data_IF_127296398194
#
_entry.id   IF_127296398194
#
_cell.length_a   1.000
_cell.length_b   1.000
_cell.length_c   1.000
_cell.angle_alpha   90.00
_cell.angle_beta   90.00
_cell.angle_gamma   90.00
#
_symmetry.space_group_name_H-M   'P 1'
#
loop_
_entity.id
_entity.type
_entity.pdbx_description
1 polymer ?
#
# COMPACT_ATOMS: atom_id res chain seq x y z
N UNK A 1 26.53 10.95 22.95
CA UNK A 1 26.59 12.41 21.68
C UNK A 1 25.28 12.33 21.19
N UNK A 2 24.18 13.50 22.39
CA UNK A 2 23.07 12.97 21.87
C UNK A 2 22.51 14.56 20.89
N UNK A 3 22.15 13.67 19.42
CA UNK A 3 21.34 14.53 18.38
C UNK A 3 19.97 14.91 18.88
N UNK A 4 20.24 16.78 18.95
CA UNK A 4 18.44 17.31 19.12
C UNK A 4 18.09 16.83 17.82
N UNK A 5 16.70 16.63 18.42
CA UNK A 5 15.44 16.61 17.00
C UNK A 5 15.20 18.21 17.22
N UNK A 6 15.33 18.94 15.95
CA UNK A 6 14.66 19.89 16.07
C UNK A 6 12.63 19.66 15.61
N UNK A 7 12.37 19.86 16.43
CA UNK A 7 10.72 20.51 16.42
C UNK A 7 10.68 21.65 16.13
N UNK A 8 9.72 21.77 14.68
CA UNK A 8 9.45 22.88 13.94
C UNK A 8 7.70 22.47 14.32
N UNK A 9 7.31 23.24 15.63
CA UNK A 9 6.21 24.04 15.71
C UNK A 9 5.36 25.11 15.38
N UNK A 10 4.95 24.97 14.01
CA UNK A 10 4.61 26.39 13.82
C UNK A 10 2.69 26.28 14.58
N UNK A 11 2.39 26.61 15.20
CA UNK A 11 0.91 27.09 15.84
C UNK A 11 0.58 27.94 15.11
N UNK A 12 -0.25 28.10 14.31
CA UNK A 12 -1.63 29.14 13.63
C UNK A 12 -2.26 29.22 14.95
N UNK A 13 -1.81 30.12 15.96
CA UNK A 13 -3.09 30.92 16.66
C UNK A 13 -3.49 32.47 15.86
N UNK A 14 -4.44 31.59 15.52
CA UNK A 14 -5.00 32.92 15.10
C UNK A 14 -6.57 33.14 15.93
N UNK A 15 -6.71 33.89 17.41
CA UNK A 15 -7.62 34.37 18.05
C UNK A 15 -8.01 35.36 17.56
N UNK A 16 -9.11 35.61 16.29
CA UNK A 16 -9.67 36.69 15.59
C UNK A 16 -11.17 36.49 16.68
N UNK A 17 -11.74 38.18 16.89
CA UNK A 17 -13.06 37.89 17.55
C UNK A 17 -13.77 38.04 16.06
N UNK A 18 -15.13 37.64 16.69
CA UNK A 18 -16.09 37.40 15.51
C UNK A 18 -16.82 38.83 15.76
N UNK A 19 -16.55 39.62 15.24
CA UNK A 19 -17.40 41.20 14.49
C UNK A 19 -17.43 40.84 13.12
N UNK A 20 -18.95 41.36 12.98
CA UNK A 20 -19.15 41.36 11.73
C UNK A 20 -18.83 42.01 10.37
N UNK A 21 -18.49 41.52 9.59
CA UNK A 21 -17.93 42.16 8.55
C UNK A 21 -18.36 41.35 6.78
N UNK A 22 -18.78 42.60 6.30
CA UNK A 22 -19.86 42.64 5.07
C UNK A 22 -18.97 41.78 3.62
N UNK A 23 -19.51 41.17 2.63
CA UNK A 23 -19.45 40.27 2.07
C UNK A 23 -19.18 41.08 0.82
N UNK A 24 -17.80 41.61 0.93
CA UNK A 24 -17.21 41.97 -1.10
C UNK A 24 -15.97 42.26 -1.25
N UNK A 25 -15.29 41.06 -1.54
CA UNK A 25 -14.03 41.31 -1.87
C UNK A 25 -13.28 40.07 -2.48
N UNK A 26 -13.28 39.35 -3.60
CA UNK A 26 -12.44 38.22 -3.80
C UNK A 26 -10.86 39.06 -3.92
N UNK A 27 -10.63 38.56 -2.75
CA UNK A 27 -9.20 38.46 -2.82
C UNK A 27 -8.32 37.72 -3.92
N UNK A 28 -7.90 38.12 -4.67
CA UNK A 28 -7.07 37.41 -5.65
C UNK A 28 -5.80 37.04 -4.94
N UNK A 29 -5.95 35.67 -4.62
CA UNK A 29 -4.16 35.24 -3.84
C UNK A 29 -3.21 35.53 -5.25
N UNK A 30 -2.48 35.88 -4.85
CA UNK A 30 -0.90 35.73 -5.39
C UNK A 30 -0.52 34.16 -5.24
N UNK A 31 -0.45 33.97 -6.75
CA UNK A 31 0.08 32.20 -7.43
C UNK A 31 0.97 32.02 -6.83
N UNK A 32 1.42 32.00 -5.40
CA UNK A 32 2.87 31.38 -5.21
C UNK A 32 2.66 29.87 -6.42
N UNK A 33 3.71 30.12 -6.97
CA UNK A 33 3.80 28.98 -8.04
C UNK A 33 4.19 27.58 -6.80
N UNK A 34 3.51 26.83 -6.41
CA UNK A 34 4.70 25.82 -6.00
C UNK A 34 5.18 24.93 -6.96
N UNK A 35 6.38 24.77 -6.16
CA UNK A 35 7.36 24.13 -7.30
C UNK A 35 6.86 22.90 -7.68
N UNK A 36 7.29 22.92 -9.02
CA UNK A 36 6.87 21.49 -9.66
C UNK A 36 7.61 20.47 -9.15
N UNK A 37 7.67 19.43 -8.96
CA UNK A 37 8.00 18.28 -8.15
C UNK A 37 8.11 17.32 -9.72
N UNK A 38 9.89 16.93 -9.77
CA UNK A 38 9.90 15.87 -10.74
C UNK A 38 9.43 14.57 -10.50
N UNK A 39 9.25 13.63 -11.34
CA UNK A 39 8.82 12.13 -11.05
C UNK A 39 9.70 11.45 -10.33
N UNK A 40 11.25 11.77 -10.49
CA UNK A 40 12.40 10.56 -9.71
C UNK A 40 12.37 11.31 -8.18
N UNK A 41 11.95 12.73 -7.95
CA UNK A 41 11.73 13.30 -6.31
C UNK A 41 10.42 12.26 -6.17
N UNK A 42 9.09 12.10 -7.09
CA UNK A 42 7.83 11.65 -6.24
C UNK A 42 8.26 10.04 -5.79
N UNK A 43 9.00 9.58 -6.97
CA UNK A 43 9.32 8.04 -6.62
C UNK A 43 10.42 8.23 -5.50
N UNK A 44 11.14 9.21 -5.17
CA UNK A 44 11.91 8.93 -3.93
C UNK A 44 11.37 9.31 -2.91
N UNK A 45 10.34 10.38 -2.64
CA UNK A 45 9.01 10.35 -1.60
C UNK A 45 8.30 9.28 -1.25
N UNK A 46 7.83 8.76 -2.76
CA UNK A 46 7.00 6.79 -2.54
C UNK A 46 8.12 6.31 -1.52
N UNK A 47 9.17 5.96 -2.08
CA UNK A 47 10.13 5.16 -1.08
C UNK A 47 10.26 5.75 0.54
N UNK A 48 10.26 6.75 0.57
CA UNK A 48 10.23 7.10 2.15
C UNK A 48 8.79 7.15 2.93
N UNK A 49 7.48 6.94 2.11
CA UNK A 49 6.85 6.96 2.50
C UNK A 49 6.59 5.23 3.04
N UNK A 50 6.70 4.55 2.15
CA UNK A 50 6.95 3.17 2.36
C UNK A 50 8.19 2.74 3.68
N UNK A 51 8.92 3.66 3.42
CA UNK A 51 10.04 3.49 4.50
C UNK A 51 9.28 4.13 6.33
N UNK A 52 8.87 5.14 5.89
CA UNK A 52 8.21 5.93 7.71
C UNK A 52 6.80 4.98 8.14
N UNK A 53 6.15 4.26 6.81
CA UNK A 53 5.02 3.56 7.43
C UNK A 53 5.15 2.08 7.95
N UNK A 54 6.70 1.64 7.25
CA UNK A 54 7.44 0.82 8.07
C UNK A 54 7.92 0.67 9.43
N UNK A 55 8.26 1.96 9.66
CA UNK A 55 8.86 2.51 10.72
C UNK A 55 8.14 3.04 11.87
N UNK A 56 6.85 3.53 11.77
CA UNK A 56 5.66 3.84 12.71
C UNK A 56 4.90 3.36 13.17
N UNK A 57 4.67 1.86 12.03
CA UNK A 57 4.00 0.59 12.87
C UNK A 57 5.46 0.15 13.85
N UNK A 58 5.43 -0.52 14.84
CA UNK A 58 6.41 -1.40 15.59
C UNK A 58 6.75 -2.69 14.80
N UNK A 59 6.47 -2.20 13.51
CA UNK A 59 6.98 -3.61 11.97
C UNK A 59 7.72 -4.29 12.79
N UNK A 60 8.93 -3.60 12.86
CA UNK A 60 10.45 -3.52 13.12
C UNK A 60 10.77 -4.42 14.07
N UNK A 61 9.30 -5.20 15.08
CA UNK A 61 9.53 -5.48 16.03
C UNK A 61 9.08 -7.01 15.62
N UNK A 62 9.10 -7.36 14.38
CA UNK A 62 9.10 -8.78 13.61
C UNK A 62 10.31 -9.91 14.83
N UNK A 63 9.80 -10.09 16.02
CA UNK A 63 10.52 -10.78 17.03
C UNK A 63 10.00 -12.29 16.86
N UNK A 64 9.53 -12.78 16.15
CA UNK A 64 8.93 -14.04 15.83
C UNK A 64 10.39 -14.73 15.95
N UNK A 65 10.52 -15.25 16.75
CA UNK A 65 11.74 -16.72 16.64
C UNK A 65 11.34 -18.04 15.77
N UNK A 66 11.18 -17.38 14.48
CA UNK A 66 10.92 -18.88 13.61
C UNK A 66 11.32 -20.18 13.72
N UNK A 67 12.79 -19.51 14.25
CA UNK A 67 12.96 -21.10 14.50
C UNK A 67 12.72 -21.13 15.85
N UNK A 68 12.32 -21.02 16.76
CA UNK A 68 11.72 -22.07 17.64
C UNK A 68 10.68 -23.65 17.60
N UNK A 69 11.46 -23.83 18.15
CA UNK A 69 11.65 -25.88 18.03
C UNK A 69 9.93 -26.35 18.22
N UNK A 70 9.56 -25.84 19.13
CA UNK A 70 7.67 -25.81 19.28
C UNK A 70 6.81 -25.02 18.28
N UNK A 71 7.44 -24.24 17.99
CA UNK A 71 6.49 -23.41 16.62
C UNK A 71 6.96 -24.18 15.73
N UNK A 72 7.85 -25.21 15.02
CA UNK A 72 8.24 -25.97 14.27
C UNK A 72 7.32 -27.20 14.27
N UNK A 73 7.22 -27.68 15.34
CA UNK A 73 6.81 -29.13 15.49
C UNK A 73 5.02 -28.69 15.04
N UNK A 74 4.54 -27.84 15.32
CA UNK A 74 3.33 -27.02 15.34
C UNK A 74 2.43 -26.85 13.88
N UNK A 75 3.84 -26.39 13.15
CA UNK A 75 3.59 -26.11 11.59
C UNK A 75 3.52 -27.66 11.07
N UNK A 76 4.18 -28.54 11.48
CA UNK A 76 4.54 -30.21 10.59
C UNK A 76 3.22 -30.62 10.78
N UNK A 77 2.00 -30.24 12.11
CA UNK A 77 0.19 -30.90 11.68
C UNK A 77 -0.13 -30.63 10.74
N UNK A 78 -0.08 -29.02 10.49
CA UNK A 78 -0.72 -28.37 9.04
C UNK A 78 -0.52 -28.63 8.09
N UNK A 79 -1.65 -29.05 7.29
CA UNK A 79 -1.51 -29.65 6.54
C UNK A 79 -2.53 -28.51 5.05
N UNK A 80 -2.93 -27.37 5.41
CA UNK A 80 -2.62 -26.25 4.24
C UNK A 80 -1.79 -25.86 3.95
N UNK A 81 -2.15 -25.42 1.95
CA UNK A 81 -0.71 -25.06 1.32
C UNK A 81 -1.60 -23.57 0.68
N UNK A 82 -0.71 -22.82 0.15
CA UNK A 82 -1.14 -21.21 -0.70
C UNK A 82 -0.56 -21.70 -1.71
N UNK A 83 -0.85 -21.97 -2.81
CA UNK A 83 -0.57 -22.01 -4.58
C UNK A 83 -0.47 -20.60 -4.62
N UNK A 84 0.82 -20.00 -5.11
CA UNK A 84 0.99 -18.51 -5.72
C UNK A 84 0.99 -18.85 -7.78
N UNK A 85 0.32 -18.74 -8.03
CA UNK A 85 0.36 -18.66 -9.87
C UNK A 85 0.60 -17.04 -10.26
N UNK A 86 2.19 -17.08 -10.79
CA UNK A 86 2.10 -16.19 -11.84
C UNK A 86 1.34 -15.70 -13.36
N UNK A 87 0.09 -14.59 -13.30
CA UNK A 87 -0.82 -14.02 -13.79
C UNK A 87 0.28 -13.62 -15.42
N UNK A 88 0.69 -12.68 -14.84
CA UNK A 88 1.73 -11.93 -15.67
C UNK A 88 3.16 -11.15 -15.33
N UNK A 89 3.93 -11.19 -15.92
CA UNK A 89 4.90 -10.66 -15.87
C UNK A 89 6.39 -10.63 -17.01
N UNK A 90 7.26 -9.21 -16.83
CA UNK A 90 7.90 -9.73 -17.81
C UNK A 90 9.34 -10.62 -18.16
N UNK A 91 9.79 -10.94 -16.54
CA UNK A 91 10.41 -11.53 -16.60
C UNK A 91 10.78 -13.06 -15.97
N UNK A 92 9.19 -13.56 -15.70
CA UNK A 92 9.02 -14.74 -14.90
C UNK A 92 7.78 -15.34 -16.20
N UNK A 93 8.12 -16.86 -16.43
CA UNK A 93 7.02 -17.26 -17.11
C UNK A 93 5.61 -17.32 -16.91
N UNK A 94 4.56 -16.90 -17.46
CA UNK A 94 3.05 -16.96 -16.93
C UNK A 94 2.60 -18.48 -16.54
N UNK A 95 1.93 -19.00 -15.28
CA UNK A 95 1.82 -19.43 -15.03
C UNK A 95 2.74 -20.56 -14.27
N UNK A 96 4.01 -20.10 -14.54
CA UNK A 96 4.62 -20.60 -13.44
C UNK A 96 4.01 -20.84 -11.70
N UNK A 97 4.36 -21.77 -10.90
CA UNK A 97 3.29 -21.73 -9.48
C UNK A 97 4.86 -22.05 -8.60
N UNK A 98 3.87 -21.24 -7.87
CA UNK A 98 5.15 -21.68 -6.27
C UNK A 98 4.31 -21.75 -5.30
N UNK A 99 4.59 -23.32 -4.60
CA UNK A 99 3.77 -23.93 -3.56
C UNK A 99 4.43 -23.76 -2.45
N UNK A 100 3.75 -23.12 -1.35
CA UNK A 100 4.29 -22.24 -0.54
C UNK A 100 3.32 -23.43 0.91
N UNK A 101 3.71 -24.26 1.97
CA UNK A 101 3.65 -24.75 3.30
C UNK A 101 3.57 -23.92 4.70
N UNK A 102 2.94 -24.20 5.36
CA UNK A 102 3.20 -23.83 6.62
C UNK A 102 4.54 -23.88 7.05
N UNK A 103 5.56 -24.69 6.82
CA UNK A 103 7.21 -24.95 7.19
C UNK A 103 7.78 -24.01 5.78
N UNK A 104 7.05 -23.58 5.00
CA UNK A 104 7.84 -22.09 3.67
C UNK A 104 7.77 -23.37 2.33
N UNK A 105 8.81 -23.06 1.43
CA UNK A 105 8.81 -23.31 0.09
C UNK A 105 9.59 -24.84 -0.24
N UNK A 106 8.64 -25.35 -0.41
CA UNK A 106 8.48 -27.06 -0.89
C UNK A 106 9.82 -27.66 -1.51
N UNK A 107 10.71 -26.35 -2.34
CA UNK A 107 11.68 -26.35 -3.14
C UNK A 107 12.99 -25.28 -3.16
N UNK A 108 12.75 -25.17 -1.73
CA UNK A 108 13.56 -23.76 -1.39
C UNK A 108 14.84 -24.23 -1.06
N UNK A 109 16.39 -23.10 -1.79
CA UNK A 109 17.13 -22.92 -1.56
C UNK A 109 18.25 -22.78 -0.55
N UNK A 110 17.17 -22.39 0.11
CA UNK A 110 17.71 -21.35 1.89
C UNK A 110 17.75 -22.37 2.43
N UNK A 111 17.74 -23.49 2.49
CA UNK A 111 17.64 -25.05 3.15
C UNK A 111 17.33 -25.22 4.55
N UNK A 112 15.99 -23.87 5.21
CA UNK A 112 15.48 -23.57 6.08
C UNK A 112 13.89 -23.60 6.19
N UNK A 113 13.66 -24.79 6.65
CA UNK A 113 12.25 -24.55 6.91
C UNK A 113 11.85 -23.92 7.85
N UNK A 114 11.77 -22.81 8.00
CA UNK A 114 11.15 -21.75 9.02
C UNK A 114 9.65 -21.55 9.22
N UNK A 115 9.23 -22.02 8.11
CA UNK A 115 7.57 -21.75 7.56
C UNK A 115 7.15 -20.10 7.17
N UNK A 116 9.07 -19.34 6.59
CA UNK A 116 8.83 -17.91 5.88
C UNK A 116 9.56 -18.22 4.89
N UNK A 117 8.66 -17.72 3.53
CA UNK A 117 9.44 -17.51 2.31
C UNK A 117 9.51 -15.66 1.95
N UNK A 118 10.98 -16.02 1.37
CA UNK A 118 11.38 -14.72 1.31
C UNK A 118 11.24 -14.17 -0.49
N UNK A 119 10.91 -13.26 -0.78
CA UNK A 119 10.78 -12.80 -2.55
C UNK A 119 11.46 -11.57 -2.90
N UNK A 120 12.59 -11.74 -3.39
CA UNK A 120 13.63 -10.84 -3.92
C UNK A 120 14.32 -10.47 -5.19
N UNK A 121 15.03 -9.30 -5.34
CA UNK A 121 15.30 -9.53 -6.70
C UNK A 121 16.80 -10.11 -6.74
N UNK A 122 17.58 -10.62 -5.67
CA UNK A 122 19.34 -11.35 -6.05
C UNK A 122 18.60 -12.49 -4.59
N UNK A 123 19.20 -13.93 -5.19
CA UNK A 123 19.06 -15.11 -4.34
C UNK A 123 19.83 -14.50 -3.05
N UNK A 124 21.53 -14.00 -3.28
CA UNK A 124 22.46 -13.83 -2.21
C UNK A 124 22.62 -12.66 -1.86
N UNK A 125 22.77 -12.12 -0.57
CA UNK A 125 23.11 -11.29 -0.18
C UNK A 125 24.75 -11.01 -0.25
N UNK A 126 25.56 -10.07 -0.44
CA UNK A 126 26.92 -9.01 -0.58
C UNK A 126 26.92 -8.51 0.86
N UNK A 127 28.32 -8.76 1.17
CA UNK A 127 29.39 -9.69 0.87
C UNK A 127 29.28 -11.53 1.12
N UNK A 128 28.39 -11.40 2.34
CA UNK A 128 28.74 -12.84 3.16
C UNK A 128 28.01 -13.99 1.87
N UNK A 129 27.41 -14.05 0.86
CA UNK A 129 27.05 -14.42 0.08
C UNK A 129 25.69 -15.43 0.62
N UNK A 130 25.57 -15.78 1.38
CA UNK A 130 23.92 -16.21 2.25
C UNK A 130 23.12 -15.86 1.42
N UNK A 131 21.96 -17.33 0.87
CA UNK A 131 20.94 -17.25 0.24
C UNK A 131 19.99 -16.76 1.43
N UNK A 132 19.14 -15.66 0.73
CA UNK A 132 18.57 -14.79 1.81
C UNK A 132 17.07 -14.89 1.16
N UNK A 133 16.95 -15.36 0.04
CA UNK A 133 15.73 -15.34 -0.70
C UNK A 133 15.79 -17.03 -1.46
N UNK A 134 14.08 -16.89 -1.14
CA UNK A 134 13.86 -18.68 -1.25
C UNK A 134 12.93 -18.54 -3.18
N UNK A 135 12.19 -17.30 -3.43
CA UNK A 135 12.16 -17.33 -4.67
C UNK A 135 12.76 -15.97 -4.88
N UNK A 136 12.75 -15.81 -6.22
CA UNK A 136 13.78 -14.14 -7.25
C UNK A 136 12.37 -14.24 -7.95
N UNK A 137 12.35 -12.77 -8.04
CA UNK A 137 11.69 -11.67 -8.88
C UNK A 137 12.74 -10.60 -9.35
N UNK A 138 13.07 -11.01 -10.47
CA UNK A 138 14.20 -10.47 -11.75
C UNK A 138 13.66 -8.71 -11.38
N UNK A 139 14.45 -7.70 -11.31
CA UNK A 139 14.04 -6.49 -11.85
C UNK A 139 14.80 -5.66 -12.51
N UNK A 140 14.49 -4.59 -13.05
CA UNK A 140 15.24 -4.66 -14.05
C UNK A 140 15.50 -2.95 -14.10
N UNK A 141 14.48 -2.56 -13.43
CA UNK A 141 14.16 -0.65 -12.67
C UNK A 141 15.19 -0.50 -11.78
N UNK A 142 15.37 -1.12 -10.15
CA UNK A 142 15.65 -0.53 -9.12
C UNK A 142 17.04 -0.85 -9.42
N UNK A 143 17.85 -0.06 -8.46
CA UNK A 143 19.39 -0.30 -8.48
C UNK A 143 19.43 -1.62 -7.07
N UNK A 144 19.94 -2.21 -7.42
CA UNK A 144 20.05 -3.54 -7.09
C UNK A 144 20.41 -3.81 -5.29
N UNK A 145 19.14 -3.65 -4.92
CA UNK A 145 18.88 -4.19 -3.50
C UNK A 145 18.71 -6.05 -3.37
N UNK A 146 19.51 -6.26 -2.68
CA UNK A 146 19.73 -7.52 -2.35
C UNK A 146 18.54 -7.90 -1.19
N UNK A 147 18.12 -7.22 -0.58
CA UNK A 147 17.09 -7.52 0.58
C UNK A 147 15.65 -7.84 -0.31
N UNK A 148 15.01 -8.82 0.62
CA UNK A 148 13.65 -9.24 0.46
C UNK A 148 12.83 -7.98 0.26
N UNK A 149 11.85 -7.69 -1.05
CA UNK A 149 11.06 -7.13 -1.36
C UNK A 149 9.64 -7.84 -0.30
N UNK A 150 9.27 -8.29 0.42
CA UNK A 150 7.98 -9.13 0.69
C UNK A 150 8.58 -10.47 1.26
N UNK A 151 7.76 -11.33 2.32
CA UNK A 151 7.86 -12.08 2.56
C UNK A 151 6.37 -12.82 2.66
N UNK A 152 6.24 -13.62 3.02
CA UNK A 152 5.23 -14.67 2.92
C UNK A 152 5.71 -15.60 4.26
N UNK A 153 4.69 -16.05 5.04
CA UNK A 153 4.77 -16.78 6.43
C UNK A 153 3.22 -16.82 6.78
N UNK A 154 3.49 -18.56 7.67
CA UNK A 154 2.24 -19.14 8.62
C UNK A 154 1.69 -18.64 9.99
N UNK A 155 1.17 -17.99 10.19
CA UNK A 155 0.07 -17.46 11.61
C UNK A 155 0.10 -18.59 12.15
N UNK A 156 0.82 -19.52 13.37
CA UNK A 156 0.03 -20.30 14.10
C UNK A 156 -1.06 -19.58 14.59
N UNK A 157 -1.40 -18.70 15.32
CA UNK A 157 -2.12 -17.62 16.27
C UNK A 157 -3.28 -17.05 15.35
N UNK A 158 -3.25 -16.60 14.22
CA UNK A 158 -4.78 -16.70 13.03
C UNK A 158 -4.98 -17.70 12.22
N UNK A 159 -4.14 -19.00 12.53
CA UNK A 159 -4.06 -20.29 11.59
C UNK A 159 -4.28 -20.17 10.06
N UNK A 160 -3.20 -19.20 9.39
CA UNK A 160 -3.78 -18.47 8.04
C UNK A 160 -2.14 -17.59 7.38
N UNK A 161 -2.18 -17.75 6.13
CA UNK A 161 -0.96 -17.21 5.68
C UNK A 161 -0.88 -15.85 5.83
N UNK A 162 0.21 -15.26 5.80
CA UNK A 162 0.26 -13.75 6.12
C UNK A 162 1.34 -13.37 5.14
N UNK A 163 0.93 -12.45 4.05
CA UNK A 163 1.83 -11.47 3.43
C UNK A 163 2.07 -10.21 3.75
N UNK A 164 3.93 -9.72 3.85
CA UNK A 164 4.05 -8.37 4.52
C UNK A 164 4.72 -7.80 3.89
N UNK A 165 4.68 -6.87 3.03
CA UNK A 165 5.68 -5.96 2.41
C UNK A 165 6.56 -5.97 3.65
N UNK A 166 8.26 -5.33 3.14
CA UNK A 166 9.15 -5.17 4.09
C UNK A 166 9.46 -3.44 3.32
N UNK A 167 8.68 -3.20 2.61
CA UNK A 167 9.41 -1.65 2.43
C UNK A 167 10.64 -1.26 1.38
N UNK A 168 10.76 -2.86 0.74
CA UNK A 168 12.02 -2.73 0.07
C UNK A 168 11.49 -2.59 -1.56
N UNK A 169 11.97 -1.67 -2.54
CA UNK A 169 11.55 -2.20 -4.15
C UNK A 169 10.30 -0.72 -3.97
N UNK A 170 9.44 -1.46 -5.52
CA UNK A 170 7.85 -0.40 -5.21
C UNK A 170 6.82 -0.96 -4.70
N UNK A 171 7.22 -1.62 -3.49
CA UNK A 171 6.28 -2.37 -2.69
C UNK A 171 5.44 -3.18 -3.18
N UNK A 172 4.65 -4.00 -2.46
CA UNK A 172 3.72 -5.02 -2.56
C UNK A 172 2.17 -4.48 -2.71
N UNK A 173 1.36 -5.05 -3.32
CA UNK A 173 0.04 -3.96 -3.39
C UNK A 173 -0.94 -5.22 -4.02
N UNK A 174 -1.98 -5.24 -2.87
CA UNK A 174 -3.19 -6.26 -3.07
C UNK A 174 -4.74 -5.70 -3.48
N UNK A 175 -5.09 -6.68 -4.68
CA UNK A 175 -6.00 -5.64 -5.67
C UNK A 175 -7.68 -6.04 -4.69
N UNK A 176 -8.13 -4.56 -4.53
CA UNK A 176 -9.26 -4.56 -3.88
C UNK A 176 -10.36 -5.47 -4.95
N UNK A 177 -10.91 -6.59 -3.78
CA UNK A 177 -12.65 -6.72 -4.44
C UNK A 177 -13.76 -6.18 -4.04
N UNK A 178 -13.51 -6.12 -2.56
CA UNK A 178 -14.20 -5.63 -1.46
C UNK A 178 -14.56 -4.18 -1.37
N UNK A 179 -15.23 -3.66 -0.50
CA UNK A 179 -15.09 -2.34 0.19
C UNK A 179 -13.62 -2.60 1.26
N UNK A 180 -12.93 -1.39 1.01
CA UNK A 180 -11.84 -1.35 1.91
C UNK A 180 -11.75 -0.26 2.88
N UNK A 181 -11.96 -0.66 4.26
CA UNK A 181 -12.22 0.58 5.15
C UNK A 181 -10.02 1.41 5.29
N UNK A 182 -10.30 2.84 4.61
CA UNK A 182 -9.15 3.25 4.03
C UNK A 182 -8.31 3.66 6.07
N UNK A 183 -7.09 3.27 6.12
CA UNK A 183 -6.34 2.88 7.45
C UNK A 183 -5.92 4.63 6.76
N UNK A 184 -5.09 5.26 7.97
CA UNK A 184 -3.98 6.68 8.13
C UNK A 184 -3.16 5.91 7.40
N UNK A 185 -2.60 6.88 6.63
CA UNK A 185 -1.24 6.53 5.81
C UNK A 185 -1.08 5.14 4.30
N UNK A 186 -2.98 5.13 4.08
CA UNK A 186 -3.00 3.90 3.11
C UNK A 186 -2.03 4.57 1.82
N UNK A 187 -1.53 3.58 1.31
CA UNK A 187 -0.75 3.84 0.05
C UNK A 187 -1.70 3.01 -1.16
N UNK A 188 -2.49 3.67 -1.96
CA UNK A 188 -2.87 2.84 -3.11
C UNK A 188 -2.30 3.30 -4.71
N UNK A 189 -2.19 2.27 -5.42
CA UNK A 189 -1.49 2.33 -6.77
C UNK A 189 -2.69 1.73 -8.14
N UNK A 190 -3.12 2.69 -8.43
CA UNK A 190 -4.05 2.94 -9.96
C UNK A 190 -3.20 3.26 -11.60
N UNK A 191 -3.22 2.31 -12.28
CA UNK A 191 -2.35 2.22 -13.53
C UNK A 191 -0.55 2.89 -12.67
N UNK A 192 0.13 3.73 -13.38
CA UNK A 192 1.34 4.22 -12.68
C UNK A 192 1.06 5.19 -11.61
N UNK A 193 0.38 5.36 -11.05
CA UNK A 193 0.02 6.56 -9.93
C UNK A 193 -0.07 6.44 -9.22
N UNK A 194 0.46 6.76 -7.92
CA UNK A 194 0.47 6.24 -6.39
C UNK A 194 -0.23 7.36 -5.83
N UNK A 195 -1.01 6.79 -4.82
CA UNK A 195 -1.92 8.10 -4.12
C UNK A 195 -1.83 7.91 -2.79
N UNK A 196 -1.07 8.66 -2.31
CA UNK A 196 -1.74 8.55 0.01
C UNK A 196 -2.51 8.89 0.14
N UNK A 197 -3.30 8.17 1.10
CA UNK A 197 -4.59 8.74 1.42
C UNK A 197 -4.17 8.70 2.91
N UNK A 198 -4.21 9.73 3.69
CA UNK A 198 -3.73 10.16 5.35
C UNK A 198 -5.02 11.46 5.77
N UNK A 199 -6.02 10.23 7.09
CA UNK A 199 -6.79 10.65 7.85
C UNK A 199 -6.61 11.44 8.58
N UNK A 200 -7.03 13.13 8.46
CA UNK A 200 -7.20 14.01 9.62
C UNK A 200 -7.78 13.88 10.57
N UNK A 201 -8.05 13.24 11.95
CA UNK A 201 -9.01 13.37 12.87
C UNK A 201 -8.52 14.85 13.41
N UNK A 202 -9.62 15.85 13.97
CA UNK A 202 -9.72 16.77 14.52
C UNK A 202 -9.46 16.30 15.77
N UNK A 203 -9.09 17.51 16.99
CA UNK A 203 -8.98 16.79 18.53
C UNK A 203 -9.97 17.30 19.33
N UNK A 204 -11.21 17.87 18.43
CA UNK A 204 -12.79 18.18 18.97
C UNK A 204 -13.61 16.62 18.75
N UNK A 205 -14.45 16.60 19.30
CA UNK A 205 -15.09 15.21 20.22
C UNK A 205 -16.10 15.36 18.89
N UNK A 206 -16.68 16.72 18.36
CA UNK A 206 -17.83 16.51 17.11
C UNK A 206 -17.09 16.56 15.74
N UNK A 207 -16.32 16.72 15.66
CA UNK A 207 -15.31 16.73 14.28
C UNK A 207 -15.17 15.82 13.39
N UNK A 208 -16.04 15.44 12.19
CA UNK A 208 -15.96 14.28 11.17
C UNK A 208 -14.96 14.08 10.62
N UNK A 209 -14.01 13.24 10.63
CA UNK A 209 -12.05 12.98 10.17
C UNK A 209 -12.14 13.53 8.46
N UNK A 210 -10.87 14.14 7.96
CA UNK A 210 -10.92 15.00 6.94
C UNK A 210 -10.19 13.77 6.32
N UNK A 211 -10.54 13.17 5.00
CA UNK A 211 -9.63 12.48 4.15
C UNK A 211 -8.66 13.52 3.46
N UNK A 212 -7.04 13.50 3.14
CA UNK A 212 -5.95 13.80 2.42
C UNK A 212 -5.32 12.78 1.45
N UNK A 213 -5.64 13.27 0.06
CA UNK A 213 -5.18 12.76 -0.70
C UNK A 213 -3.96 13.01 -1.32
N UNK A 214 -2.84 12.65 -1.28
CA UNK A 214 -1.60 13.16 -2.04
C UNK A 214 -1.45 12.28 -3.53
N UNK A 215 -1.34 13.07 -4.25
CA UNK A 215 -1.19 12.18 -6.07
C UNK A 215 0.50 12.29 -6.13
N UNK A 216 0.91 11.16 -6.68
CA UNK A 216 2.72 11.13 -7.21
C UNK A 216 2.30 10.56 -8.54
N UNK A 217 2.07 11.24 -9.52
CA UNK A 217 2.13 10.72 -11.08
C UNK A 217 1.48 11.96 -11.93
N UNK A 218 2.03 11.81 -13.10
CA UNK A 218 1.38 12.74 -14.08
C UNK A 218 1.75 14.03 -14.37
N UNK A 219 0.86 14.89 -14.48
CA UNK A 219 0.85 16.16 -14.82
C UNK A 219 0.68 16.75 -13.59
N UNK A 220 0.15 16.29 -12.49
CA UNK A 220 -0.70 16.10 -10.99
C UNK A 220 0.12 15.59 -9.73
N UNK A 221 1.41 15.87 -10.05
CA UNK A 221 2.51 15.48 -9.23
C UNK A 221 2.75 16.00 -8.21
N UNK A 222 2.06 15.96 -6.76
CA UNK A 222 2.27 16.70 -5.45
C UNK A 222 1.16 17.62 -5.44
N UNK A 223 -0.01 17.05 -6.39
CA UNK A 223 -1.37 17.54 -5.97
C UNK A 223 -1.82 17.25 -4.51
N UNK A 224 -2.31 17.86 -3.68
CA UNK A 224 -3.03 17.93 -2.50
C UNK A 224 -4.37 17.99 -2.66
N UNK A 225 -5.33 16.91 -2.26
CA UNK A 225 -6.80 17.38 -2.13
C UNK A 225 -7.40 16.70 -0.93
N UNK A 226 -8.57 17.65 -0.61
CA UNK A 226 -8.28 17.51 0.90
C UNK A 226 -10.35 17.30 0.77
N UNK A 227 -11.14 16.26 1.63
CA UNK A 227 -12.36 15.74 1.50
C UNK A 227 -12.93 15.70 2.44
N UNK A 228 -13.76 16.75 3.06
CA UNK A 228 -14.20 16.48 4.40
C UNK A 228 -15.76 15.49 4.24
N UNK A 229 -15.58 14.67 5.72
CA UNK A 229 -16.35 13.26 5.52
C UNK A 229 -17.84 13.83 6.19
N UNK A 230 -18.35 15.26 6.74
CA UNK A 230 -19.19 15.87 6.04
C UNK A 230 -20.31 16.03 4.93
N UNK A 231 -19.44 16.45 3.87
CA UNK A 231 -19.87 16.44 2.35
C UNK A 231 -19.62 14.94 1.55
N UNK A 232 -18.99 14.13 1.98
CA UNK A 232 -18.79 12.52 1.28
C UNK A 232 -19.46 11.51 2.16
N UNK A 233 -20.50 12.00 3.11
CA UNK A 233 -21.61 11.40 3.38
C UNK A 233 -22.29 10.95 2.36
N UNK A 234 -22.66 12.20 1.19
CA UNK A 234 -23.66 12.06 0.33
C UNK A 234 -23.19 11.83 -1.10
N UNK A 235 -21.90 12.50 -0.91
CA UNK A 235 -21.05 12.78 -2.57
C UNK A 235 -19.85 11.61 -2.56
N UNK A 236 -20.07 11.17 -3.34
CA UNK A 236 -18.74 9.92 -3.77
C UNK A 236 -17.40 11.08 -4.75
N UNK A 237 -16.48 10.12 -4.00
CA UNK A 237 -15.32 10.96 -4.91
C UNK A 237 -14.70 10.07 -5.10
N UNK A 238 -14.82 10.37 -6.89
CA UNK A 238 -13.92 9.46 -7.98
C UNK A 238 -12.65 9.69 -8.45
N UNK A 239 -12.01 8.43 -8.79
CA UNK A 239 -10.74 8.58 -8.78
C UNK A 239 -10.62 7.83 -10.23
N UNK A 240 -10.13 7.98 -11.04
CA UNK A 240 -10.30 7.93 -12.52
C UNK A 240 -9.72 9.28 -13.38
N UNK A 241 -9.85 8.35 -14.77
CA UNK A 241 -9.52 9.58 -15.90
C UNK A 241 -10.38 10.57 -16.36
N UNK A 242 -11.98 9.91 -15.69
CA UNK A 242 -12.72 11.10 -16.10
C UNK A 242 -12.83 12.54 -15.88
N UNK A 243 -13.80 12.84 -16.60
CA UNK A 243 -13.48 14.46 -16.51
C UNK A 243 -14.19 14.78 -15.20
N UNK A 244 -15.08 14.16 -15.03
CA UNK A 244 -16.39 13.95 -13.50
C UNK A 244 -15.46 13.70 -12.72
N UNK A 245 -14.19 13.25 -12.38
CA UNK A 245 -13.43 13.00 -10.84
C UNK A 245 -13.20 13.58 -10.55
N UNK A 246 -13.05 13.74 -9.09
CA UNK A 246 -12.26 14.59 -8.27
C UNK A 246 -11.12 14.47 -8.39
N UNK A 247 -10.61 13.42 -8.25
CA UNK A 247 -8.92 12.71 -8.61
C UNK A 247 -9.03 12.34 -10.00
N UNK A 248 -9.02 13.41 -10.77
CA UNK A 248 -8.59 13.14 -12.27
C UNK A 248 -7.01 12.57 -12.42
N UNK A 249 -6.64 11.50 -13.01
CA UNK A 249 -5.01 10.84 -13.23
C UNK A 249 -5.06 10.96 -14.74
N UNK A 250 -3.96 11.66 -15.08
CA UNK A 250 -4.05 11.22 -17.27
C UNK A 250 -3.34 10.33 -17.16
N UNK A 251 -3.92 9.12 -17.41
CA UNK A 251 -3.46 7.81 -17.88
C UNK A 251 -4.58 7.26 -18.57
N UNK A 252 -3.82 6.41 -19.43
CA UNK A 252 -4.91 5.83 -20.89
C UNK A 252 -5.13 4.65 -20.26
N UNK A 253 -4.71 3.77 -19.28
CA UNK A 253 -4.66 2.53 -18.27
C UNK A 253 -5.47 2.18 -17.85
N UNK A 254 -6.10 3.69 -17.19
CA UNK A 254 -6.76 3.61 -16.25
C UNK A 254 -8.30 3.91 -16.89
N UNK A 255 -9.26 3.32 -15.72
CA UNK A 255 -11.01 3.59 -16.39
C UNK A 255 -11.16 4.46 -15.94
N UNK A 256 -12.56 5.44 -16.58
CA UNK A 256 -12.93 6.83 -16.42
C UNK A 256 -13.06 7.07 -15.11
N UNK A 257 -14.04 5.64 -14.46
CA UNK A 257 -13.92 5.58 -12.72
C UNK A 257 -13.08 4.22 -12.74
N UNK A 258 -11.96 4.55 -11.83
CA UNK A 258 -10.93 3.81 -11.72
C UNK A 258 -11.40 3.00 -10.31
N UNK A 259 -11.43 4.16 -9.30
CA UNK A 259 -12.25 4.08 -7.92
C UNK A 259 -13.02 4.90 -7.14
N UNK A 260 -13.62 4.33 -6.35
CA UNK A 260 -14.66 5.68 -5.50
C UNK A 260 -14.39 5.53 -4.20
N UNK A 261 -13.83 6.32 -3.31
CA UNK A 261 -14.02 6.96 -2.27
C UNK A 261 -15.05 7.72 -2.07
N UNK A 262 -15.72 6.96 -0.37
CA UNK A 262 -16.87 7.94 0.26
C UNK A 262 -17.00 7.52 1.85
N UNK A 263 -17.76 8.23 2.64
CA UNK A 263 -17.44 8.26 3.97
C UNK A 263 -19.07 7.57 4.64
N UNK A 264 -18.66 6.54 4.98
CA UNK A 264 -19.39 5.88 6.08
C UNK A 264 -19.44 6.12 7.42
N UNK A 265 -20.32 6.73 8.03
CA UNK A 265 -20.84 7.25 9.93
C UNK A 265 -19.98 6.03 11.04
N UNK A 266 -20.48 4.52 10.03
CA UNK A 266 -20.28 3.42 10.87
C UNK A 266 -18.51 3.73 10.80
N UNK A 267 -18.20 3.06 9.76
CA UNK A 267 -16.60 2.54 9.43
C UNK A 267 -15.76 3.05 8.97
N UNK A 268 -16.21 4.67 9.14
CA UNK A 268 -15.00 5.88 8.27
C UNK A 268 -15.16 5.49 6.92
N UNK A 269 -13.84 6.18 6.42
CA UNK A 269 -13.25 6.65 4.94
C UNK A 269 -13.64 4.72 4.19
N UNK A 270 -14.27 4.58 2.87
CA UNK A 270 -14.36 3.02 2.43
C UNK A 270 -13.69 3.29 1.11
N UNK A 271 -13.28 2.76 0.58
CA UNK A 271 -12.44 2.55 -0.70
C UNK A 271 -13.10 1.62 -1.44
N UNK A 272 -13.59 1.46 -3.02
CA UNK A 272 -14.22 0.24 -3.69
C UNK A 272 -13.40 0.70 -4.79
N UNK A 273 -13.02 -0.29 -5.82
CA UNK A 273 -12.71 -0.96 -7.07
C UNK A 273 -14.12 -0.14 -8.21
N UNK A 274 -13.37 1.04 -9.09
CA UNK A 274 -14.17 0.94 -10.08
C UNK A 274 -15.63 2.31 -9.31
N UNK A 275 -16.72 2.09 -10.33
CA UNK A 275 -17.59 2.46 -10.17
C UNK A 275 -18.57 2.24 -8.93
N UNK A 276 -18.99 2.96 -8.17
CA UNK A 276 -20.30 2.54 -7.29
C UNK A 276 -21.52 2.32 -7.80
N UNK A 277 -21.85 3.37 -8.44
CA UNK A 277 -23.07 3.88 -8.86
C UNK A 277 -23.51 3.11 -10.11
N UNK A 278 -22.76 2.27 -10.53
CA UNK A 278 -23.01 1.42 -11.82
C UNK A 278 -22.59 0.23 -11.41
N UNK A 279 -21.94 -0.35 -9.74
CA UNK A 279 -21.31 -1.60 -9.86
C UNK A 279 -20.67 -2.10 -10.72
N UNK A 280 -20.07 -1.47 -11.73
CA UNK A 280 -18.70 -1.58 -12.44
C UNK A 280 -17.39 -1.66 -12.24
N UNK A 281 -16.69 -2.85 -11.84
CA UNK A 281 -15.25 -2.78 -11.56
C UNK A 281 -14.39 -2.04 -12.48
N UNK A 282 -13.16 -1.67 -11.95
CA UNK A 282 -12.33 -1.13 -13.46
C UNK A 282 -11.57 -2.15 -13.96
N UNK A 283 -11.19 -1.89 -15.04
CA UNK A 283 -10.35 -2.75 -15.83
C UNK A 283 -9.08 -3.35 -15.76
N UNK A 284 -8.17 -2.41 -14.69
CA UNK A 284 -6.86 -3.06 -14.30
C UNK A 284 -6.83 -3.08 -12.59
N UNK A 285 -7.64 -2.74 -12.18
CA UNK A 285 -7.79 -3.02 -10.46
C UNK A 285 -7.09 -1.89 -10.02
N UNK A 286 -8.04 -1.46 -8.73
CA UNK A 286 -7.07 -0.55 -7.84
C UNK A 286 -6.43 -1.49 -6.61
N UNK A 287 -5.09 -1.11 -6.70
CA UNK A 287 -4.00 -1.74 -5.67
C UNK A 287 -4.01 -1.52 -4.34
N UNK A 288 -4.11 -1.91 -3.25
CA UNK A 288 -3.74 -1.23 -1.70
C UNK A 288 -2.30 -1.98 -1.64
N UNK A 289 -1.12 -1.03 -1.01
CA UNK A 289 0.29 -1.14 -0.09
C UNK A 289 -0.38 -2.49 0.89
N UNK A 290 0.20 -3.76 0.79
CA UNK A 290 0.15 -4.31 1.74
C UNK A 290 1.69 -4.34 2.89
N UNK A 291 1.39 -2.95 3.17
CA UNK A 291 2.35 -2.51 4.30
C UNK A 291 1.55 -3.05 5.93
N UNK A 292 0.71 -3.46 6.37
CA UNK A 292 0.50 -4.22 6.84
C UNK A 292 0.44 -5.53 6.78
N UNK A 293 0.50 -6.21 7.98
CA UNK A 293 0.00 -7.76 7.94
C UNK A 293 -1.39 -8.14 6.98
N UNK A 294 -1.13 -8.91 5.81
CA UNK A 294 -2.21 -8.90 5.06
C UNK A 294 -3.01 -10.71 4.98
N UNK A 295 -3.69 -10.92 5.88
CA UNK A 295 -3.81 -12.38 5.94
C UNK A 295 -4.93 -12.89 4.67
N UNK A 296 -4.42 -13.87 4.17
CA UNK A 296 -5.08 -14.75 3.01
C UNK A 296 -6.27 -15.09 3.46
N UNK A 297 -7.58 -15.07 2.85
CA UNK A 297 -8.49 -15.38 3.26
C UNK A 297 -9.13 -16.19 2.25
N UNK A 298 -8.44 -16.20 1.18
CA UNK A 298 -9.42 -17.13 -0.22
C UNK A 298 -8.17 -16.98 -1.09
N UNK A 299 -9.17 -16.62 -2.82
CA UNK A 299 -8.35 -16.18 -3.71
C UNK A 299 -8.16 -14.65 -3.44
N UNK A 300 -6.71 -14.41 -3.86
CA UNK A 300 -6.54 -12.80 -3.63
C UNK A 300 -5.42 -12.84 -5.08
N UNK A 301 -5.52 -11.72 -5.73
CA UNK A 301 -4.22 -11.03 -6.51
C UNK A 301 -3.86 -9.89 -5.91
N UNK A 302 -2.19 -10.18 -6.14
CA UNK A 302 -1.80 -9.04 -5.65
C UNK A 302 -0.16 -9.01 -6.58
N UNK A 303 0.25 -7.87 -6.20
CA UNK A 303 1.91 -7.70 -7.46
C UNK A 303 2.61 -7.18 -6.80
N UNK A 304 3.93 -7.37 -7.08
CA UNK A 304 4.96 -7.18 -6.66
C UNK A 304 6.09 -6.56 -7.83
N UNK A 305 6.89 -5.68 -7.92
CA UNK A 305 7.60 -5.41 -8.71
C UNK A 305 6.69 -5.32 -10.07
N UNK A 306 7.83 -6.03 -11.32
CA UNK A 306 6.63 -5.78 -12.55
C UNK A 306 5.76 -7.26 -12.47
N UNK A 307 5.27 -8.09 -11.52
CA UNK A 307 5.24 -9.34 -11.62
C UNK A 307 3.81 -9.06 -10.98
N UNK A 308 2.29 -9.94 -11.27
CA UNK A 308 1.34 -10.10 -10.93
C UNK A 308 1.22 -11.94 -10.47
N UNK A 309 0.62 -11.63 -9.45
CA UNK A 309 0.39 -12.97 -8.95
C UNK A 309 -1.32 -13.13 -8.21
N UNK A 310 -1.66 -14.52 -8.80
CA UNK A 310 -2.40 -14.93 -8.17
C UNK A 310 -2.36 -16.07 -6.73
N UNK A 311 -2.50 -15.95 -5.77
CA UNK A 311 -2.80 -16.78 -4.48
C UNK A 311 -3.82 -17.61 -4.30
N UNK A 312 -3.98 -18.75 -4.07
CA UNK A 312 -5.10 -19.72 -3.48
C UNK A 312 -4.72 -20.62 -2.52
N UNK A 313 -5.44 -20.62 -1.46
CA UNK A 313 -5.06 -21.26 -0.44
C UNK A 313 -6.06 -22.73 -0.88
N UNK A 314 -5.27 -23.60 -0.61
CA UNK A 314 -4.97 -25.08 -1.09
C UNK A 314 -5.64 -26.00 0.11
N UNK A 315 -6.72 -26.67 0.66
CA UNK A 315 -7.05 -27.35 2.06
C UNK A 315 -6.58 -28.85 1.78
#
# INVERSE_FOLDING_TARGET
MCLKIWETQECCNVHGTVEELQTDGYVTEENDKVPEITIEEARMEILLILQKIREGENCFRFKENFLNPERLEKLKTITKSLRIKVQNSNVIPKGTIIDITPLGLTLTKRKTQDGVVYFANKRKTFPKRDVTADFVIPTITIPETREPHFLIYYSLDTDKFVLRDLGVGNGTFIKVEETYMISDNTLINVGESYILMTIFKKNTNDSLPTLCMKVYSGTRIGEVMYFYAQECYVKEVYIGRGKDCQVQIDDTMISNHQATVFFSSQKGWMLVDGDLSTQRPSTNGTWICACQDYEFTGTIDFKACSTLFRATIIN
#
